data_IF_776061444580
#
_entry.id   IF_776061444580
#
_cell.length_a   1.000
_cell.length_b   1.000
_cell.length_c   1.000
_cell.angle_alpha   90.00
_cell.angle_beta   90.00
_cell.angle_gamma   90.00
#
_symmetry.space_group_name_H-M   'P 1'
#
loop_
_entity.id
_entity.type
_entity.pdbx_description
1 polymer ?
#
# COMPACT_ATOMS: atom_id res chain seq x y z
N UNK A 1 49.13 3.85 2.25
CA UNK A 1 48.43 2.76 1.49
C UNK A 1 47.65 1.39 2.12
N UNK A 2 46.04 2.00 1.85
CA UNK A 2 44.93 0.99 2.24
C UNK A 2 44.65 -0.16 1.78
N UNK A 3 45.39 -1.71 2.14
CA UNK A 3 44.53 -2.25 1.76
C UNK A 3 42.90 -2.64 2.01
N UNK A 4 42.46 -2.25 0.64
CA UNK A 4 40.96 -3.01 0.09
C UNK A 4 41.11 -4.12 -0.22
N UNK A 5 40.41 -4.80 0.97
CA UNK A 5 40.57 -6.30 0.45
C UNK A 5 39.44 -7.00 0.01
N UNK A 6 39.39 -7.01 -1.72
CA UNK A 6 38.19 -6.96 -2.15
C UNK A 6 38.05 -8.53 -1.89
N UNK A 7 36.66 -8.87 -1.07
CA UNK A 7 35.91 -10.52 -0.51
C UNK A 7 35.73 -10.59 -2.12
N UNK A 8 36.24 -11.80 -2.99
CA UNK A 8 35.39 -11.95 -3.80
C UNK A 8 33.86 -12.55 -3.30
N UNK A 9 32.85 -12.13 -4.26
CA UNK A 9 31.70 -12.56 -4.15
C UNK A 9 31.88 -14.12 -4.74
N UNK A 10 31.94 -15.20 -3.72
CA UNK A 10 31.62 -16.81 -4.33
C UNK A 10 30.44 -16.92 -4.46
N UNK A 11 30.34 -16.84 -5.98
CA UNK A 11 28.97 -17.18 -6.42
C UNK A 11 28.51 -18.79 -5.83
N UNK A 12 28.07 -19.25 -4.83
CA UNK A 12 27.79 -20.53 -4.28
C UNK A 12 26.76 -20.79 -5.32
N UNK A 13 26.55 -21.94 -6.23
CA UNK A 13 25.39 -22.34 -6.77
C UNK A 13 23.64 -22.41 -6.10
N UNK A 14 24.39 -23.16 -4.72
CA UNK A 14 23.27 -23.39 -3.99
C UNK A 14 22.90 -21.96 -3.19
N UNK A 15 23.38 -20.90 -3.20
CA UNK A 15 22.89 -19.90 -2.39
C UNK A 15 22.11 -19.42 -3.26
N UNK A 16 22.34 -19.33 -4.92
CA UNK A 16 21.77 -18.65 -5.71
C UNK A 16 20.67 -19.37 -6.43
N UNK A 17 20.42 -21.07 -5.98
CA UNK A 17 19.24 -21.75 -6.31
C UNK A 17 18.21 -21.35 -5.14
N UNK A 18 18.66 -21.38 -4.21
CA UNK A 18 17.59 -20.69 -2.45
C UNK A 18 16.78 -19.62 -2.53
N UNK A 19 17.91 -18.43 -3.56
CA UNK A 19 17.38 -16.93 -3.57
C UNK A 19 16.31 -17.11 -4.19
N UNK A 20 16.81 -17.74 -5.97
CA UNK A 20 15.38 -18.10 -7.04
C UNK A 20 14.45 -18.64 -6.93
N UNK A 21 14.48 -19.58 -5.62
CA UNK A 21 13.43 -20.34 -5.19
C UNK A 21 12.19 -19.50 -4.36
N UNK A 22 13.14 -18.48 -3.59
CA UNK A 22 12.37 -17.96 -2.55
C UNK A 22 11.75 -16.86 -3.25
N UNK A 23 12.49 -15.95 -4.38
CA UNK A 23 11.79 -15.18 -5.25
C UNK A 23 10.88 -15.25 -5.81
N UNK A 24 10.86 -16.26 -6.59
CA UNK A 24 9.93 -17.14 -6.94
C UNK A 24 8.60 -17.44 -6.82
N UNK A 25 8.96 -17.76 -5.40
CA UNK A 25 7.40 -18.21 -4.26
C UNK A 25 6.65 -17.00 -3.81
N UNK A 26 7.87 -16.14 -3.51
CA UNK A 26 6.98 -14.63 -3.59
C UNK A 26 6.33 -14.23 -4.53
N UNK A 27 6.84 -14.17 -5.66
CA UNK A 27 6.16 -13.38 -6.75
C UNK A 27 5.14 -14.28 -7.30
N UNK A 28 4.94 -15.80 -7.17
CA UNK A 28 3.95 -16.36 -7.26
C UNK A 28 2.36 -15.79 -6.35
N UNK A 29 2.89 -15.70 -5.19
CA UNK A 29 1.95 -15.50 -4.39
C UNK A 29 1.38 -14.05 -4.21
N UNK A 30 2.49 -13.17 -4.51
CA UNK A 30 2.09 -11.76 -4.87
C UNK A 30 1.18 -11.46 -5.80
N UNK A 31 1.47 -12.31 -7.33
CA UNK A 31 0.49 -11.62 -8.08
C UNK A 31 -0.86 -12.99 -8.36
N UNK A 32 -0.99 -13.71 -7.77
CA UNK A 32 -2.24 -14.34 -6.84
C UNK A 32 -2.89 -13.52 -5.98
N UNK A 33 -2.01 -12.92 -5.31
CA UNK A 33 -2.86 -12.00 -4.34
C UNK A 33 -3.52 -10.62 -5.11
N UNK A 34 -2.68 -10.14 -5.72
CA UNK A 34 -3.32 -9.15 -7.01
C UNK A 34 -4.38 -9.68 -7.36
N UNK A 35 -4.50 -10.38 -8.00
CA UNK A 35 -5.16 -11.31 -8.63
C UNK A 35 -6.78 -11.37 -7.89
N UNK A 36 -6.85 -12.09 -7.51
CA UNK A 36 -7.49 -12.18 -6.41
C UNK A 36 -8.27 -10.75 -5.34
N UNK A 37 -6.95 -9.76 -5.42
CA UNK A 37 -7.17 -8.29 -4.40
C UNK A 37 -8.38 -7.60 -5.79
N UNK A 38 -8.42 -7.50 -7.17
CA UNK A 38 -8.62 -7.55 -7.95
C UNK A 38 -10.42 -8.23 -8.18
N UNK A 39 -10.32 -9.78 -7.76
CA UNK A 39 -11.56 -9.84 -8.53
C UNK A 39 -12.70 -9.59 -6.83
N UNK A 40 -11.76 -9.68 -5.63
CA UNK A 40 -12.96 -8.45 -4.84
C UNK A 40 -13.20 -7.66 -4.88
N UNK A 41 -12.61 -6.69 -5.58
CA UNK A 41 -12.99 -5.69 -5.72
C UNK A 41 -14.19 -5.50 -6.60
N UNK A 42 -14.14 -6.39 -8.04
CA UNK A 42 -15.10 -6.85 -8.57
C UNK A 42 -16.18 -7.45 -8.29
N UNK A 43 -16.34 -8.13 -7.22
CA UNK A 43 -17.21 -8.86 -6.14
C UNK A 43 -18.15 -8.36 -5.49
N UNK A 44 -17.05 -6.94 -5.11
CA UNK A 44 -18.19 -6.10 -3.77
C UNK A 44 -18.76 -5.13 -5.52
N UNK A 45 -18.17 -4.80 -6.47
CA UNK A 45 -18.72 -3.72 -7.31
C UNK A 45 -20.21 -4.55 -7.83
N UNK A 46 -19.91 -6.11 -8.37
CA UNK A 46 -21.14 -6.77 -8.83
C UNK A 46 -22.38 -6.53 -7.90
N UNK A 47 -22.12 -7.10 -6.42
CA UNK A 47 -22.96 -7.50 -5.42
C UNK A 47 -24.14 -5.59 -4.83
N UNK A 48 -22.99 -4.78 -4.58
CA UNK A 48 -23.34 -3.88 -3.98
C UNK A 48 -23.47 -2.13 -5.15
N UNK A 49 -22.67 -2.68 -6.33
CA UNK A 49 -23.04 -1.59 -7.65
C UNK A 49 -21.60 0.02 -7.00
N UNK A 50 -22.18 0.89 -7.74
CA UNK A 50 -21.49 1.97 -7.27
C UNK A 50 -22.40 3.01 -6.37
N UNK A 51 -22.64 2.90 -5.40
CA UNK A 51 -23.14 3.73 -4.52
C UNK A 51 -22.78 4.04 -3.30
N UNK A 52 -23.95 4.69 -2.37
CA UNK A 52 -23.66 5.63 -1.26
C UNK A 52 -22.61 4.38 -0.04
N UNK A 53 -23.56 3.29 -0.35
CA UNK A 53 -23.56 2.03 0.08
C UNK A 53 -22.06 1.76 0.29
N UNK A 54 -21.44 1.46 -0.91
CA UNK A 54 -19.98 1.09 -1.19
C UNK A 54 -18.61 2.45 -1.15
N UNK A 55 -19.45 3.88 -0.98
CA UNK A 55 -18.96 4.77 -0.81
C UNK A 55 -18.64 5.07 0.75
N UNK A 56 -19.24 4.64 1.93
CA UNK A 56 -19.21 4.14 3.09
C UNK A 56 -17.96 3.19 3.33
N UNK A 57 -18.88 2.35 2.67
CA UNK A 57 -17.48 0.93 2.85
C UNK A 57 -16.28 1.21 2.12
N UNK A 58 -15.76 1.77 1.23
CA UNK A 58 -14.60 2.31 0.89
C UNK A 58 -13.66 3.40 1.68
N UNK A 59 -14.26 3.89 2.00
CA UNK A 59 -14.49 4.97 3.04
C UNK A 59 -13.87 4.82 4.74
N UNK A 60 -14.73 3.92 5.09
CA UNK A 60 -14.34 3.34 6.31
C UNK A 60 -13.16 2.34 6.46
N UNK A 61 -13.06 1.20 5.23
CA UNK A 61 -12.06 0.61 4.63
C UNK A 61 -10.53 1.41 4.65
N UNK A 62 -10.85 2.32 4.12
CA UNK A 62 -9.27 3.93 3.93
C UNK A 62 -8.94 3.48 5.45
N UNK A 63 -9.12 4.29 6.37
CA UNK A 63 -9.05 4.60 7.84
C UNK A 63 -7.99 3.21 8.21
N UNK A 64 -8.47 2.07 8.69
CA UNK A 64 -7.62 0.91 8.99
C UNK A 64 -6.80 0.76 8.29
N UNK A 65 -6.56 1.00 6.97
CA UNK A 65 -5.97 0.42 5.63
C UNK A 65 -4.44 0.80 5.22
N UNK A 66 -5.13 2.86 5.80
CA UNK A 66 -3.83 3.40 5.99
C UNK A 66 -3.19 3.22 7.38
N UNK A 67 -3.39 3.54 8.79
CA UNK A 67 -2.95 2.91 9.49
C UNK A 67 -1.62 1.01 9.46
N UNK A 68 -2.68 0.53 9.12
CA UNK A 68 -1.86 -0.75 8.29
C UNK A 68 -0.44 -0.26 7.06
N UNK A 69 -0.95 0.20 6.47
CA UNK A 69 0.59 0.94 5.78
C UNK A 69 1.19 1.22 6.71
N UNK A 70 0.98 2.64 7.13
CA UNK A 70 2.19 3.39 8.43
C UNK A 70 3.00 2.06 9.26
N UNK A 71 1.77 1.13 9.78
CA UNK A 71 2.37 0.42 10.69
C UNK A 71 3.20 -1.35 10.65
N UNK A 72 2.72 -1.66 9.46
CA UNK A 72 2.95 -2.90 9.33
C UNK A 72 3.18 -3.57 8.37
N UNK A 73 2.99 -2.69 6.73
CA UNK A 73 3.69 -3.06 5.49
C UNK A 73 5.19 -2.52 5.12
N UNK A 74 5.48 -0.80 5.61
CA UNK A 74 6.27 -0.21 5.67
C UNK A 74 7.21 0.20 6.59
N UNK A 75 7.08 0.19 7.79
CA UNK A 75 7.72 0.73 8.84
C UNK A 75 8.72 -0.62 9.74
N UNK A 76 7.06 -1.76 9.47
CA UNK A 76 8.10 -2.63 10.59
C UNK A 76 9.20 -3.60 10.30
N UNK A 77 9.01 -4.15 8.93
CA UNK A 77 9.56 -4.83 8.03
C UNK A 77 11.50 -3.75 7.60
N UNK A 78 11.18 -2.64 7.42
CA UNK A 78 12.13 -1.99 7.20
C UNK A 78 12.91 -1.90 8.91
N UNK A 79 12.17 -1.48 10.05
CA UNK A 79 13.02 -0.85 11.32
C UNK A 79 13.50 -2.33 11.65
N UNK A 80 12.68 -3.88 11.74
CA UNK A 80 12.60 -4.89 12.89
C UNK A 80 13.57 -5.71 11.89
N UNK A 81 13.14 -6.00 10.75
CA UNK A 81 14.39 -6.94 9.81
C UNK A 81 15.60 -6.87 10.17
N UNK A 82 16.66 -5.56 10.14
CA UNK A 82 17.73 -5.54 10.03
C UNK A 82 18.21 -5.51 11.59
N UNK A 83 17.44 -5.38 12.25
CA UNK A 83 18.10 -5.59 13.75
C UNK A 83 17.63 -6.81 14.40
N UNK A 84 16.63 -7.71 14.01
CA UNK A 84 16.57 -8.95 14.42
C UNK A 84 17.31 -9.56 14.00
N UNK A 85 18.18 -9.37 12.86
CA UNK A 85 19.16 -10.56 12.09
C UNK A 85 20.85 -9.93 12.77
N UNK A 86 20.68 -8.88 13.38
CA UNK A 86 21.75 -8.35 13.91
C UNK A 86 21.74 -8.80 15.11
N UNK A 87 20.69 -8.71 15.99
CA UNK A 87 20.64 -9.91 17.52
C UNK A 87 20.99 -11.31 17.58
N UNK A 88 20.41 -11.46 15.99
CA UNK A 88 20.22 -13.37 15.92
C UNK A 88 22.19 -13.61 15.74
N UNK A 89 22.74 -12.85 14.62
CA UNK A 89 24.07 -12.75 13.95
C UNK A 89 24.84 -12.59 15.33
N UNK A 90 24.98 -11.45 16.01
CA UNK A 90 25.72 -10.71 16.54
C UNK A 90 25.71 -11.82 18.45
N UNK A 91 24.56 -12.14 18.83
CA UNK A 91 24.48 -12.56 20.18
C UNK A 91 24.00 -13.84 20.29
N UNK A 92 22.86 -14.66 19.93
CA UNK A 92 22.09 -16.16 19.51
C UNK A 92 20.81 -15.97 19.23
N UNK A 93 20.62 -16.56 18.41
CA UNK A 93 19.02 -16.88 18.16
C UNK A 93 17.98 -16.71 18.93
N UNK A 94 18.33 -17.15 20.52
CA UNK A 94 17.59 -16.64 21.77
C UNK A 94 17.24 -15.57 22.07
N UNK A 95 18.07 -14.80 21.93
CA UNK A 95 18.23 -13.51 21.85
C UNK A 95 17.31 -12.29 20.76
N UNK A 96 17.02 -13.14 19.52
CA UNK A 96 16.72 -12.46 18.77
C UNK A 96 15.27 -12.72 18.74
N UNK A 97 14.64 -14.04 19.01
CA UNK A 97 13.33 -14.85 19.39
C UNK A 97 12.93 -14.18 20.72
N UNK A 98 13.51 -13.65 21.93
CA UNK A 98 13.35 -12.98 23.09
C UNK A 98 12.74 -11.69 21.95
N UNK A 99 13.33 -10.74 21.41
CA UNK A 99 13.30 -9.59 21.10
C UNK A 99 12.14 -9.45 19.95
N UNK A 100 11.93 -10.65 19.20
CA UNK A 100 10.73 -10.74 19.15
C UNK A 100 9.55 -10.45 19.67
N UNK A 101 9.53 -11.78 21.13
CA UNK A 101 8.42 -11.90 21.63
C UNK A 101 8.23 -10.54 22.37
N UNK A 102 9.09 -9.68 22.97
CA UNK A 102 8.78 -8.59 23.39
C UNK A 102 8.57 -7.29 22.52
N UNK A 103 8.47 -7.43 21.17
CA UNK A 103 8.25 -6.95 19.84
C UNK A 103 6.62 -6.94 19.73
N UNK A 104 6.09 -8.63 20.09
CA UNK A 104 5.53 -8.97 20.08
C UNK A 104 4.18 -8.42 20.89
N UNK A 105 5.00 -8.04 22.52
CA UNK A 105 4.01 -7.44 23.40
C UNK A 105 3.74 -5.82 22.58
N UNK A 106 4.65 -5.25 22.58
CA UNK A 106 4.60 -3.67 22.08
C UNK A 106 3.66 -3.45 20.51
N UNK A 107 3.78 -4.81 19.95
CA UNK A 107 2.46 -4.79 18.80
C UNK A 107 1.42 -4.25 19.37
N UNK A 108 0.74 -5.30 20.50
CA UNK A 108 -0.29 -5.64 20.93
C UNK A 108 -0.46 -4.26 21.35
N UNK A 109 -0.05 -4.25 22.42
CA UNK A 109 -0.35 -3.12 23.30
C UNK A 109 -0.26 -1.45 22.51
N UNK A 110 0.35 -1.31 21.60
CA UNK A 110 0.31 -0.31 20.65
C UNK A 110 -1.62 -0.42 19.91
N UNK A 111 -1.15 -1.05 19.30
CA UNK A 111 -2.73 -1.65 18.47
C UNK A 111 -4.15 -1.78 19.28
N UNK A 112 -3.92 -2.49 19.92
CA UNK A 112 -5.04 -2.38 21.47
C UNK A 112 -5.50 -1.32 21.32
N UNK A 113 -4.72 -0.34 21.95
CA UNK A 113 -4.50 0.80 22.33
C UNK A 113 -5.10 2.04 21.09
N UNK A 114 -4.66 1.83 19.89
CA UNK A 114 -5.27 2.88 18.47
C UNK A 114 -6.51 1.85 18.21
N UNK A 115 -7.01 0.56 18.45
CA UNK A 115 -8.11 -0.09 18.01
C UNK A 115 -9.47 0.82 18.94
N UNK A 116 -8.67 1.15 20.36
CA UNK A 116 -9.88 1.41 21.08
C UNK A 116 -10.43 3.06 21.05
N UNK A 117 -9.07 3.32 20.74
CA UNK A 117 -9.00 4.65 20.05
C UNK A 117 -9.64 5.46 18.88
N UNK A 118 -9.56 4.48 17.76
CA UNK A 118 -10.60 4.13 16.74
C UNK A 118 -11.80 3.82 16.90
N UNK A 119 -12.09 2.81 17.58
CA UNK A 119 -13.73 2.67 17.44
C UNK A 119 -14.41 3.77 18.02
N UNK A 120 -13.78 4.64 19.69
CA UNK A 120 -14.30 5.90 19.99
C UNK A 120 -13.96 6.96 19.33
N UNK A 121 -13.59 7.26 18.93
CA UNK A 121 -13.16 8.53 17.71
C UNK A 121 -13.63 8.33 16.44
N UNK A 122 -14.13 7.38 16.24
CA UNK A 122 -14.33 6.48 14.23
C UNK A 122 -15.47 7.96 14.04
N UNK A 123 -16.29 8.58 14.61
CA UNK A 123 -17.27 9.81 14.01
C UNK A 123 -16.19 10.84 13.68
N UNK A 124 -15.04 10.95 14.32
CA UNK A 124 -14.39 12.25 14.39
C UNK A 124 -13.07 12.06 13.03
N UNK A 125 -12.65 10.26 13.24
CA UNK A 125 -12.16 9.98 12.08
C UNK A 125 -13.04 9.57 10.74
N UNK A 126 -14.31 9.61 10.50
CA UNK A 126 -14.73 9.66 9.41
C UNK A 126 -14.61 10.87 8.84
N UNK A 127 -15.11 12.27 9.54
CA UNK A 127 -15.40 13.42 9.27
C UNK A 127 -13.65 13.87 8.74
N UNK A 128 -12.74 13.49 9.23
CA UNK A 128 -11.10 14.41 9.17
C UNK A 128 -10.91 13.22 7.61
N UNK A 129 -11.37 12.20 7.57
CA UNK A 129 -11.61 11.09 5.79
C UNK A 129 -12.39 11.65 5.14
N UNK A 130 -13.83 12.01 5.26
CA UNK A 130 -14.76 11.94 4.06
C UNK A 130 -15.31 13.16 5.11
N UNK A 131 -15.08 14.16 5.43
CA UNK A 131 -16.22 15.48 5.72
C UNK A 131 -17.23 15.77 4.73
N UNK A 132 -17.16 15.38 3.62
CA UNK A 132 -18.68 15.91 3.05
C UNK A 132 -19.75 14.67 3.15
N UNK A 133 -19.69 13.54 3.82
CA UNK A 133 -20.69 12.62 4.27
C UNK A 133 -21.44 13.07 5.19
N UNK A 134 -21.18 13.48 5.81
CA UNK A 134 -21.90 14.91 6.58
C UNK A 134 -23.12 15.80 6.84
N UNK A 135 -23.28 15.43 5.27
CA UNK A 135 -24.59 16.12 4.35
C UNK A 135 -25.39 15.50 4.36
N UNK A 136 -25.00 13.83 4.93
CA UNK A 136 -25.74 12.68 4.20
C UNK A 136 -25.93 12.02 5.48
N UNK A 137 -27.03 12.08 7.22
CA UNK A 137 -26.62 11.23 8.33
C UNK A 137 -26.55 9.83 7.89
N UNK A 138 -27.48 8.94 6.80
CA UNK A 138 -27.17 7.66 6.71
C UNK A 138 -26.04 7.39 6.05
N UNK A 139 -25.43 7.97 5.32
CA UNK A 139 -24.34 7.65 4.55
C UNK A 139 -23.02 7.65 5.94
N UNK A 140 -23.11 9.19 6.75
CA UNK A 140 -21.98 9.24 7.63
C UNK A 140 -22.25 8.06 8.77
N UNK A 141 -23.50 7.83 9.05
CA UNK A 141 -23.49 6.60 10.29
C UNK A 141 -22.95 5.28 9.88
N UNK A 142 -23.62 4.90 8.97
CA UNK A 142 -23.17 3.29 7.84
C UNK A 142 -21.30 3.98 7.83
N UNK A 143 -20.99 4.72 7.08
CA UNK A 143 -19.39 4.72 7.42
C UNK A 143 -18.96 4.58 8.59
N UNK A 144 -19.47 4.96 10.26
CA UNK A 144 -19.12 5.04 11.11
C UNK A 144 -19.06 3.45 11.65
N UNK A 145 -19.90 3.04 11.55
CA UNK A 145 -20.82 1.86 11.92
C UNK A 145 -19.81 0.89 11.55
N UNK A 146 -19.15 0.48 9.86
CA UNK A 146 -18.50 0.11 9.78
C UNK A 146 -16.65 0.41 9.92
N UNK A 147 -16.91 1.68 10.43
CA UNK A 147 -15.15 2.09 10.92
C UNK A 147 -14.86 1.06 12.21
N UNK A 148 -16.07 1.29 12.96
CA UNK A 148 -16.15 0.38 14.09
C UNK A 148 -15.70 -0.85 14.06
N UNK A 149 -16.76 -1.43 12.85
CA UNK A 149 -16.26 -3.47 12.95
C UNK A 149 -15.07 -3.28 12.33
N UNK A 150 -14.83 -2.58 11.63
CA UNK A 150 -13.25 -3.12 10.61
C UNK A 150 -12.02 -2.80 11.49
N UNK A 151 -12.39 -1.43 12.34
CA UNK A 151 -11.43 -1.31 13.18
C UNK A 151 -10.40 -2.28 13.64
N UNK A 152 -10.86 -3.13 14.69
CA UNK A 152 -9.97 -4.62 14.94
C UNK A 152 -9.23 -5.23 14.05
N UNK A 153 -9.42 -5.27 12.64
CA UNK A 153 -8.46 -5.33 11.91
C UNK A 153 -6.94 -5.05 11.64
N UNK A 154 -7.31 -4.23 12.42
CA UNK A 154 -5.72 -3.46 12.65
C UNK A 154 -4.78 -4.16 13.67
N UNK A 155 -5.23 -4.81 14.71
CA UNK A 155 -4.97 -5.67 15.39
C UNK A 155 -3.95 -6.96 14.44
N UNK A 156 -5.13 -7.36 14.22
CA UNK A 156 -4.45 -8.60 13.28
C UNK A 156 -3.60 -8.05 12.11
N UNK A 157 -3.47 -7.54 11.34
CA UNK A 157 -2.83 -7.14 10.25
C UNK A 157 -1.11 -6.87 10.82
N UNK A 158 -1.24 -6.24 12.19
CA UNK A 158 -0.13 -5.85 12.31
C UNK A 158 0.66 -6.72 12.98
N UNK A 159 -0.29 -7.72 13.54
CA UNK A 159 -0.13 -9.20 14.15
C UNK A 159 0.85 -10.04 12.63
N UNK A 160 0.60 -9.72 11.74
CA UNK A 160 0.70 -10.26 10.16
C UNK A 160 1.92 -9.54 9.80
N UNK A 161 2.25 -8.42 9.72
CA UNK A 161 3.34 -8.05 9.69
C UNK A 161 4.84 -8.08 10.63
N UNK A 162 4.49 -8.40 12.15
CA UNK A 162 5.19 -8.58 12.67
C UNK A 162 5.80 -10.45 12.33
N UNK A 163 4.71 -11.24 12.23
CA UNK A 163 4.91 -12.75 11.95
C UNK A 163 6.04 -12.76 10.82
N UNK A 164 5.57 -11.61 9.20
CA UNK A 164 6.03 -11.72 8.59
C UNK A 164 7.20 -10.96 8.43
N UNK A 165 7.83 -10.32 9.21
CA UNK A 165 9.25 -9.40 9.39
C UNK A 165 9.72 -11.20 9.96
N UNK A 166 9.56 -11.79 11.26
CA UNK A 166 10.37 -12.73 12.00
C UNK A 166 10.52 -14.10 11.00
N UNK A 167 9.73 -14.50 9.87
CA UNK A 167 9.39 -15.13 9.27
C UNK A 167 10.38 -14.93 8.47
N UNK A 168 10.84 -13.88 7.33
CA UNK A 168 11.47 -13.59 6.17
C UNK A 168 12.69 -13.55 6.99
N UNK A 169 13.12 -12.68 8.55
CA UNK A 169 14.32 -13.25 8.45
C UNK A 169 14.83 -14.24 9.08
N UNK A 170 13.99 -15.25 8.96
CA UNK A 170 14.58 -16.69 9.55
C UNK A 170 14.47 -17.72 7.45
N UNK A 171 14.06 -17.05 6.92
CA UNK A 171 14.43 -17.78 5.29
C UNK A 171 13.17 -17.91 4.96
N UNK A 172 11.58 -17.65 5.78
CA UNK A 172 10.54 -18.39 5.11
C UNK A 172 9.62 -17.46 4.72
N UNK A 173 9.32 -17.27 3.18
CA UNK A 173 9.05 -16.59 2.89
C UNK A 173 7.63 -16.90 2.22
N UNK A 174 7.47 -17.80 2.12
CA UNK A 174 5.87 -18.73 1.59
C UNK A 174 4.72 -18.27 2.42
N UNK A 175 4.60 -18.59 3.86
CA UNK A 175 3.86 -18.38 4.81
C UNK A 175 3.09 -16.64 4.05
N UNK A 176 4.35 -16.04 4.41
CA UNK A 176 4.04 -14.09 4.64
C UNK A 176 3.77 -14.02 4.08
N UNK A 177 3.84 -14.58 2.36
CA UNK A 177 3.36 -13.99 0.88
C UNK A 177 1.87 -14.47 0.53
N UNK A 178 1.60 -15.56 1.39
CA UNK A 178 0.39 -16.15 0.84
C UNK A 178 -1.04 -15.49 1.94
N UNK A 179 -0.31 -14.63 2.82
CA UNK A 179 -1.52 -14.17 4.35
C UNK A 179 -2.11 -13.27 3.29
N UNK A 180 -1.95 -12.05 2.70
CA UNK A 180 -2.37 -11.31 1.38
C UNK A 180 -3.92 -11.85 0.79
N UNK A 181 -4.24 -13.32 0.29
CA UNK A 181 -4.82 -14.15 -0.42
C UNK A 181 -5.85 -14.20 0.50
N UNK A 182 -6.01 -14.67 2.00
CA UNK A 182 -6.89 -15.12 2.48
C UNK A 182 -7.95 -13.70 3.10
N UNK A 183 -7.24 -12.54 3.43
CA UNK A 183 -8.04 -11.26 3.27
C UNK A 183 -8.79 -10.82 2.38
N UNK A 184 -8.39 -11.22 0.88
CA UNK A 184 -9.64 -11.45 -0.16
C UNK A 184 -10.57 -12.50 -0.57
N UNK A 185 -10.05 -13.05 0.00
CA UNK A 185 -10.57 -14.88 0.31
C UNK A 185 -11.91 -14.30 1.46
N UNK A 186 -11.56 -14.07 2.30
CA UNK A 186 -12.40 -13.55 3.74
C UNK A 186 -13.33 -12.55 3.55
N UNK A 187 -13.02 -11.83 2.03
CA UNK A 187 -13.65 -10.40 1.58
C UNK A 187 -15.41 -11.18 0.64
N UNK A 188 -14.35 -11.56 -0.34
CA UNK A 188 -15.36 -12.51 -0.90
C UNK A 188 -16.32 -13.53 -0.87
N UNK A 189 -15.80 -14.57 0.20
CA UNK A 189 -16.41 -15.71 0.73
C UNK A 189 -17.45 -14.82 1.54
N UNK A 190 -17.75 -13.44 2.50
CA UNK A 190 -18.19 -12.79 3.17
C UNK A 190 -19.53 -12.43 2.01
N UNK A 191 -18.97 -11.84 1.16
CA UNK A 191 -20.20 -11.20 -0.25
C UNK A 191 -20.98 -11.92 -0.15
N UNK A 192 -20.67 -13.44 -0.71
CA UNK A 192 -21.87 -14.71 -1.04
C UNK A 192 -22.64 -15.03 0.33
N UNK A 193 -21.76 -15.50 1.22
CA UNK A 193 -22.13 -16.25 2.63
C UNK A 193 -22.69 -15.15 3.81
N UNK A 194 -22.13 -14.33 4.08
CA UNK A 194 -22.43 -13.41 5.17
C UNK A 194 -23.98 -12.34 4.88
N UNK A 195 -23.01 -11.70 3.65
CA UNK A 195 -24.18 -10.38 3.48
C UNK A 195 -25.54 -10.40 2.82
N UNK A 196 -25.31 -11.76 2.60
CA UNK A 196 -27.03 -11.75 2.20
C UNK A 196 -27.82 -12.19 3.36
N UNK A 197 -27.31 -12.75 4.57
CA UNK A 197 -28.05 -13.35 5.35
C UNK A 197 -27.98 -11.99 6.78
N UNK A 198 -27.82 -10.73 6.06
CA UNK A 198 -28.03 -9.47 6.96
C UNK A 198 -29.27 -8.16 6.17
N UNK A 199 -29.73 -7.58 7.43
CA UNK A 199 -30.54 -6.49 7.00
C UNK A 199 -29.33 -5.36 6.78
N UNK A 200 -28.31 -5.63 6.71
CA UNK A 200 -27.50 -4.36 6.54
C UNK A 200 -26.04 -5.17 5.68
N UNK A 201 -25.97 -5.33 4.12
CA UNK A 201 -25.58 -6.79 3.74
C UNK A 201 -24.16 -5.48 3.66
N UNK A 202 -23.95 -5.00 3.78
CA UNK A 202 -22.46 -4.36 3.77
C UNK A 202 -21.73 -4.31 5.21
N UNK A 203 -22.29 -4.72 6.78
CA UNK A 203 -21.98 -5.11 7.37
C UNK A 203 -21.25 -6.87 7.31
N UNK A 204 -21.70 -7.61 6.76
CA UNK A 204 -21.28 -8.79 6.42
C UNK A 204 -19.47 -8.72 5.59
N UNK A 205 -19.62 -7.90 4.73
CA UNK A 205 -18.21 -7.52 4.22
C UNK A 205 -16.76 -7.07 5.35
N UNK A 206 -17.50 -6.21 6.36
CA UNK A 206 -16.98 -5.94 7.52
C UNK A 206 -16.35 -6.85 8.17
N UNK A 207 -17.26 -7.58 8.13
CA UNK A 207 -16.78 -8.95 8.75
C UNK A 207 -15.89 -10.14 8.31
N UNK A 208 -16.30 -10.49 6.67
CA UNK A 208 -15.14 -10.82 5.84
C UNK A 208 -13.70 -10.18 6.23
N UNK A 209 -13.95 -8.82 6.35
CA UNK A 209 -12.65 -7.82 6.39
C UNK A 209 -11.83 -8.88 7.57
N UNK A 210 -12.08 -9.24 9.25
CA UNK A 210 -11.98 -9.23 10.52
C UNK A 210 -11.60 -11.06 9.86
N UNK A 211 -12.55 -11.71 9.47
CA UNK A 211 -12.35 -12.84 9.39
C UNK A 211 -10.95 -13.50 8.70
N UNK A 212 -11.03 -12.90 7.65
CA UNK A 212 -9.82 -12.52 6.56
C UNK A 212 -8.77 -12.29 7.77
N UNK A 213 -8.45 -11.37 8.09
CA UNK A 213 -7.21 -10.94 9.39
C UNK A 213 -6.90 -11.75 10.01
N UNK A 214 -8.05 -12.58 10.78
CA UNK A 214 -7.50 -13.80 11.47
C UNK A 214 -6.92 -14.91 10.67
N UNK A 215 -7.70 -15.26 9.65
CA UNK A 215 -7.10 -16.03 8.67
C UNK A 215 -5.46 -15.91 8.33
N UNK A 216 -5.53 -15.32 8.05
CA UNK A 216 -3.89 -14.46 7.83
C UNK A 216 -2.90 -14.45 9.03
N UNK A 217 -3.14 -14.64 10.10
CA UNK A 217 -2.70 -15.36 11.33
C UNK A 217 -2.52 -16.50 11.39
N UNK A 218 -3.47 -17.23 11.17
CA UNK A 218 -3.56 -18.76 11.23
C UNK A 218 -2.68 -18.94 10.52
N UNK A 219 -2.81 -18.91 9.04
CA UNK A 219 -1.48 -19.62 8.11
C UNK A 219 -0.23 -19.33 8.76
N UNK A 220 0.21 -18.79 9.22
CA UNK A 220 1.40 -18.32 9.40
C UNK A 220 1.99 -18.68 10.73
N UNK A 221 1.05 -19.37 11.79
CA UNK A 221 1.13 -20.13 13.35
C UNK A 221 2.35 -20.72 13.26
N UNK A 222 1.98 -22.15 12.02
CA UNK A 222 2.35 -23.27 12.19
C UNK A 222 4.02 -23.29 11.59
N UNK A 223 4.27 -22.09 10.45
CA UNK A 223 5.53 -21.77 10.59
C UNK A 223 6.60 -20.69 11.27
N UNK A 224 5.43 -20.47 11.97
CA UNK A 224 6.47 -19.53 13.31
C UNK A 224 6.99 -20.93 14.40
N UNK A 225 5.99 -21.55 14.63
CA UNK A 225 6.19 -23.10 15.78
C UNK A 225 7.33 -23.77 15.41
N UNK A 226 7.76 -23.94 13.85
CA UNK A 226 8.87 -24.61 13.20
C UNK A 226 10.35 -23.92 13.38
N UNK A 227 10.26 -22.76 13.68
CA UNK A 227 11.00 -21.56 14.09
C UNK A 227 11.35 -21.44 15.22
N UNK A 228 10.47 -22.15 16.19
CA UNK A 228 10.50 -21.74 17.56
C UNK A 228 10.01 -20.90 18.29
N UNK A 229 9.64 -19.31 18.13
CA UNK A 229 9.23 -18.60 17.90
C UNK A 229 8.37 -18.62 19.07
N UNK A 230 8.42 -17.92 20.18
CA UNK A 230 7.18 -18.33 21.32
C UNK A 230 6.00 -17.01 20.96
N UNK A 231 4.70 -17.56 21.06
CA UNK A 231 3.77 -16.75 21.17
C UNK A 231 3.38 -15.71 22.06
N UNK A 232 4.00 -15.94 22.92
CA UNK A 232 3.43 -15.04 24.76
C UNK A 232 4.39 -13.53 24.50
N UNK A 233 3.06 -12.64 24.55
CA UNK A 233 3.98 -11.75 24.28
C UNK A 233 4.70 -11.38 25.86
N UNK A 234 6.33 -10.28 25.54
CA UNK A 234 7.02 -10.46 26.92
C UNK A 234 7.20 -8.80 27.57
N UNK A 235 7.61 -8.58 28.28
CA UNK A 235 7.45 -7.50 28.82
C UNK A 235 8.19 -6.72 27.93
N UNK A 236 7.91 -5.47 27.30
CA UNK A 236 8.49 -4.41 26.38
C UNK A 236 9.34 -3.17 27.00
N UNK A 237 8.88 -2.63 27.83
CA UNK A 237 8.93 -1.33 28.97
C UNK A 237 10.78 -1.40 29.67
N UNK A 238 11.18 -0.63 28.98
CA UNK A 238 12.79 -0.39 29.46
C UNK A 238 13.90 -1.60 28.72
N UNK A 239 13.10 -1.82 27.38
CA UNK A 239 13.90 -2.68 26.57
C UNK A 239 14.96 -1.86 25.70
N UNK A 240 16.33 -1.72 25.46
CA UNK A 240 17.36 -0.98 24.76
C UNK A 240 16.72 -1.44 23.35
N UNK A 241 16.89 -2.61 23.07
CA UNK A 241 16.71 -3.28 21.65
C UNK A 241 15.02 -2.17 20.87
N UNK A 242 14.24 -2.56 21.92
CA UNK A 242 12.71 -1.59 21.70
C UNK A 242 13.05 0.01 21.40
N UNK A 243 13.72 0.35 22.46
CA UNK A 243 14.33 1.79 22.05
C UNK A 243 14.49 2.13 20.87
N UNK A 244 16.01 1.15 20.77
CA UNK A 244 16.62 1.15 18.79
C UNK A 244 15.29 1.12 18.08
N UNK A 245 14.41 0.47 18.07
CA UNK A 245 13.72 -0.30 17.04
C UNK A 245 12.73 1.02 16.66
N UNK A 246 12.16 1.88 18.25
CA UNK A 246 10.74 3.23 18.00
C UNK A 246 12.28 4.74 17.69
N UNK A 247 13.16 4.22 17.90
CA UNK A 247 13.98 4.95 17.17
C UNK A 247 14.00 4.99 15.54
N UNK A 248 14.26 3.73 15.00
CA UNK A 248 14.35 3.85 13.29
C UNK A 248 12.90 3.50 12.92
N UNK A 249 11.83 3.53 13.58
CA UNK A 249 10.53 3.81 13.10
C UNK A 249 9.92 5.23 12.92
N UNK A 250 10.49 6.26 13.68
CA UNK A 250 9.58 7.43 13.66
C UNK A 250 10.06 7.98 11.99
N UNK A 251 11.29 7.93 11.66
CA UNK A 251 11.88 8.66 10.33
C UNK A 251 11.21 7.73 9.25
N UNK A 252 11.13 6.38 9.03
CA UNK A 252 10.26 6.14 8.54
C UNK A 252 9.23 5.76 8.03
N UNK A 253 8.33 6.41 8.97
CA UNK A 253 7.04 6.68 9.51
C UNK A 253 6.54 7.75 8.69
N UNK A 254 7.79 8.89 8.61
CA UNK A 254 7.12 9.70 7.99
C UNK A 254 7.37 10.01 6.44
N UNK A 255 8.01 8.74 5.74
CA UNK A 255 8.49 8.69 4.52
C UNK A 255 7.29 8.17 3.61
N UNK A 256 6.80 6.98 4.79
CA UNK A 256 5.39 6.38 4.57
C UNK A 256 3.92 7.47 4.69
N UNK A 257 4.25 8.40 5.67
CA UNK A 257 2.96 8.90 5.83
C UNK A 257 2.74 10.07 4.57
N UNK A 258 3.72 10.83 3.93
CA UNK A 258 3.52 11.79 2.68
C UNK A 258 2.43 11.09 1.57
N UNK A 259 2.70 9.38 1.61
CA UNK A 259 2.04 9.50 0.35
C UNK A 259 0.71 8.81 1.24
N UNK A 260 0.55 8.51 2.36
CA UNK A 260 -1.10 8.33 2.82
C UNK A 260 -1.90 9.47 2.98
N UNK A 261 -1.12 10.65 3.27
CA UNK A 261 -1.69 12.01 3.42
C UNK A 261 -2.44 12.71 2.14
N UNK A 262 -1.47 11.95 1.10
CA UNK A 262 -2.13 12.49 -0.64
C UNK A 262 -3.51 11.60 -1.16
N UNK A 263 -3.60 10.44 -0.50
CA UNK A 263 -4.70 9.72 -0.32
C UNK A 263 -5.93 9.81 0.27
N UNK A 264 -5.95 10.51 1.69
CA UNK A 264 -6.73 11.34 2.59
C UNK A 264 -7.27 12.38 2.13
N UNK A 265 -6.03 13.25 1.13
CA UNK A 265 -6.78 14.88 0.78
C UNK A 265 -7.80 14.25 -0.41
N UNK A 266 -7.29 13.52 -1.56
CA UNK A 266 -8.08 13.32 -2.50
C UNK A 266 -9.52 12.70 -2.28
N UNK A 267 -9.29 11.66 -1.51
CA UNK A 267 -10.63 10.71 -1.15
C UNK A 267 -11.29 11.77 0.02
N UNK A 268 -10.90 12.39 0.42
CA UNK A 268 -11.94 13.48 1.65
C UNK A 268 -12.43 14.37 0.45
N UNK A 269 -11.64 15.06 -0.81
CA UNK A 269 -12.05 15.90 -1.17
C UNK A 269 -13.65 15.15 -2.09
N UNK A 270 -13.17 13.67 -2.46
CA UNK A 270 -14.08 12.92 -3.44
C UNK A 270 -15.85 12.64 -2.94
N UNK A 271 -15.53 12.70 -1.05
CA UNK A 271 -16.68 12.86 0.07
C UNK A 271 -17.58 13.51 -0.29
N UNK A 272 -16.67 15.22 -0.61
CA UNK A 272 -17.86 16.22 -1.19
C UNK A 272 -19.03 16.00 -2.32
N UNK A 273 -18.66 14.90 -3.18
CA UNK A 273 -18.95 14.74 -4.70
C UNK A 273 -20.75 14.23 -4.59
N UNK A 274 -21.30 14.13 -5.27
CA UNK A 274 -22.44 13.30 -5.76
C UNK A 274 -21.82 11.75 -4.97
N UNK A 275 -23.56 11.09 -4.99
CA UNK A 275 -23.05 9.37 -4.00
C UNK A 275 -22.24 8.88 -5.70
N UNK A 276 -21.82 7.63 -5.34
CA UNK A 276 -20.68 7.04 -5.95
C UNK A 276 -19.56 7.75 -6.56
N UNK A 277 -19.04 8.56 -6.27
CA UNK A 277 -17.68 9.38 -6.83
C UNK A 277 -16.64 8.91 -6.41
N UNK A 278 -16.78 8.32 -5.05
CA UNK A 278 -16.09 7.75 -4.41
C UNK A 278 -15.67 6.39 -4.66
N UNK A 279 -16.03 5.91 -5.02
CA UNK A 279 -16.29 4.47 -5.71
C UNK A 279 -15.35 4.29 -6.93
N UNK A 280 -16.00 5.43 -7.99
CA UNK A 280 -15.63 5.65 -9.31
C UNK A 280 -13.91 5.65 -8.98
N UNK A 281 -13.53 6.61 -8.07
CA UNK A 281 -12.03 7.15 -8.19
C UNK A 281 -10.94 5.77 -7.79
N UNK A 282 -12.21 5.10 -6.46
CA UNK A 282 -11.25 3.97 -5.98
C UNK A 282 -10.97 3.19 -7.33
N UNK A 283 -12.16 2.56 -8.05
CA UNK A 283 -12.02 1.21 -9.34
C UNK A 283 -11.11 1.94 -9.89
N UNK A 284 -10.89 3.09 -10.79
CA UNK A 284 -10.27 3.42 -11.76
C UNK A 284 -9.07 3.77 -11.24
N UNK A 285 -8.50 4.51 -10.08
CA UNK A 285 -7.60 4.22 -9.24
C UNK A 285 -6.79 2.88 -9.51
N UNK A 286 -7.76 1.86 -9.01
CA UNK A 286 -7.09 0.60 -8.95
C UNK A 286 -6.60 0.06 -10.46
N UNK A 287 -7.19 0.03 -11.42
CA UNK A 287 -6.58 -0.51 -12.94
C UNK A 287 -5.84 0.68 -12.89
N UNK A 288 -5.29 1.99 -12.75
CA UNK A 288 -4.25 2.33 -13.01
C UNK A 288 -3.13 2.13 -11.93
N UNK A 289 -3.07 1.89 -11.23
CA UNK A 289 -2.18 1.10 -10.18
C UNK A 289 -2.04 -0.39 -10.63
N UNK A 290 -2.88 -1.22 -11.22
CA UNK A 290 -2.08 -2.79 -12.17
C UNK A 290 -1.43 -1.87 -13.09
N UNK A 291 -1.90 -0.89 -13.99
CA UNK A 291 -1.02 -0.81 -15.37
C UNK A 291 0.32 -0.29 -14.68
N UNK A 292 0.66 0.59 -13.59
CA UNK A 292 1.96 0.89 -13.03
C UNK A 292 2.73 -0.37 -12.53
N UNK A 293 2.06 -1.24 -11.90
CA UNK A 293 2.77 -2.02 -11.45
C UNK A 293 3.28 -3.27 -12.26
N UNK A 294 2.55 -3.38 -13.77
CA UNK A 294 3.23 -4.53 -14.39
C UNK A 294 3.95 -3.69 -15.40
N UNK A 295 4.24 -2.60 -15.78
CA UNK A 295 4.83 -1.76 -16.86
C UNK A 295 5.94 -0.93 -15.88
N UNK A 296 6.08 -0.04 -14.65
CA UNK A 296 6.73 1.20 -14.91
C UNK A 296 7.77 0.58 -13.47
N UNK A 297 6.88 -0.79 -12.53
CA UNK A 297 7.73 -1.12 -11.59
C UNK A 297 8.60 -2.28 -11.57
N UNK A 298 8.66 -2.98 -12.38
CA UNK A 298 9.30 -3.68 -13.26
C UNK A 298 10.55 -3.14 -13.55
N UNK A 299 10.87 -2.23 -14.23
CA UNK A 299 11.55 -1.56 -14.82
C UNK A 299 12.36 -0.54 -13.93
N UNK A 300 12.14 -0.09 -13.28
CA UNK A 300 12.69 0.91 -11.90
C UNK A 300 13.52 0.10 -10.87
N UNK A 301 12.57 -1.21 -10.51
CA UNK A 301 13.20 -2.13 -9.55
C UNK A 301 14.53 -2.92 -10.09
N UNK A 302 14.37 -3.37 -11.56
CA UNK A 302 15.81 -3.73 -11.88
C UNK A 302 17.11 -2.82 -13.00
N UNK A 303 16.92 -1.26 -12.70
CA UNK A 303 18.11 0.03 -13.01
C UNK A 303 18.59 -0.08 -11.58
N UNK A 304 17.47 -0.01 -9.73
CA UNK A 304 17.43 0.72 -8.94
C UNK A 304 19.17 -0.32 -8.57
N UNK A 305 19.37 -1.49 -8.41
CA UNK A 305 20.90 -2.01 -7.95
C UNK A 305 21.62 -1.51 -8.91
N UNK A 306 21.81 -1.36 -10.40
CA UNK A 306 22.97 -0.47 -10.88
C UNK A 306 23.06 0.70 -10.56
N UNK A 307 22.24 1.69 -10.29
CA UNK A 307 22.14 2.71 -9.52
C UNK A 307 23.16 2.97 -8.54
N UNK A 308 22.54 2.30 -7.28
CA UNK A 308 23.06 2.34 -6.41
C UNK A 308 25.08 1.82 -6.14
N UNK A 309 25.17 0.84 -6.86
CA UNK A 309 26.49 0.53 -7.25
C UNK A 309 27.08 2.05 -7.47
N UNK A 310 26.97 2.50 -9.06
CA UNK A 310 27.35 3.61 -9.71
C UNK A 310 27.29 4.86 -8.45
N UNK A 311 26.42 5.35 -7.84
CA UNK A 311 26.47 6.11 -6.91
C UNK A 311 27.42 5.87 -5.53
N UNK A 312 27.68 4.61 -5.42
CA UNK A 312 28.31 4.29 -4.36
C UNK A 312 30.02 4.40 -4.88
N UNK A 313 30.39 4.13 -5.84
CA UNK A 313 30.95 4.81 -6.97
C UNK A 313 32.11 5.82 -7.02
N UNK A 314 30.41 6.85 -6.76
CA UNK A 314 30.58 8.25 -7.23
C UNK A 314 31.20 8.21 -8.46
N UNK A 315 30.40 7.48 -9.55
CA UNK A 315 30.64 7.53 -11.47
C UNK A 315 29.72 8.09 -11.68
N UNK A 316 29.40 9.79 -12.25
CA UNK A 316 28.50 10.36 -12.32
C UNK A 316 28.14 10.00 -14.02
N UNK A 317 29.25 9.61 -14.65
CA UNK A 317 29.14 9.46 -16.32
C UNK A 317 27.76 8.43 -16.01
N UNK A 318 28.46 7.15 -15.63
CA UNK A 318 27.25 5.75 -15.40
C UNK A 318 26.22 6.42 -15.29
N UNK A 319 26.01 7.00 -13.78
CA UNK A 319 24.87 7.65 -13.29
C UNK A 319 23.60 7.71 -14.22
N UNK A 320 24.41 8.61 -14.91
CA UNK A 320 23.51 9.39 -16.13
C UNK A 320 22.83 8.32 -17.17
N UNK A 321 24.34 8.06 -17.42
CA UNK A 321 24.16 7.21 -18.70
C UNK A 321 23.00 6.08 -18.16
N UNK A 322 23.31 5.14 -16.74
CA UNK A 322 22.59 4.44 -16.54
C UNK A 322 20.87 4.95 -16.39
N UNK A 323 20.69 5.76 -15.33
CA UNK A 323 19.29 6.87 -15.52
C UNK A 323 18.60 7.49 -16.70
N UNK A 324 19.49 7.81 -17.54
CA UNK A 324 18.68 8.40 -18.79
C UNK A 324 18.65 7.04 -19.93
N UNK A 325 19.11 5.57 -20.12
CA UNK A 325 18.53 4.02 -20.65
C UNK A 325 17.18 4.05 -19.19
N UNK A 326 16.99 4.18 -18.08
CA UNK A 326 16.29 3.45 -17.63
C UNK A 326 14.88 4.12 -17.78
N UNK A 327 15.10 5.43 -17.59
CA UNK A 327 13.95 6.73 -18.24
C UNK A 327 13.58 6.48 -19.33
N UNK A 328 14.61 6.62 -20.55
CA UNK A 328 14.32 6.47 -21.74
C UNK A 328 13.48 5.25 -21.93
N UNK A 329 13.58 4.21 -21.56
CA UNK A 329 13.33 2.42 -21.53
C UNK A 329 11.43 2.55 -21.29
N UNK A 330 11.85 2.82 -19.70
CA UNK A 330 10.41 3.16 -18.96
C UNK A 330 9.32 4.11 -19.71
N UNK A 331 9.70 5.33 -20.31
CA UNK A 331 8.94 6.47 -20.94
C UNK A 331 8.51 5.13 -22.26
N UNK A 332 8.96 4.83 -22.99
CA UNK A 332 8.98 3.76 -24.25
C UNK A 332 7.97 2.99 -23.95
N UNK A 333 8.01 2.15 -22.82
CA UNK A 333 6.86 1.23 -22.33
C UNK A 333 5.82 1.62 -21.82
N UNK A 334 5.98 2.87 -20.87
CA UNK A 334 4.60 3.57 -20.46
C UNK A 334 3.50 4.26 -20.76
N UNK A 335 4.19 5.12 -22.18
CA UNK A 335 3.11 6.31 -22.86
C UNK A 335 2.90 4.99 -23.37
N UNK A 336 2.72 4.41 -24.52
CA UNK A 336 1.87 3.38 -25.04
C UNK A 336 0.80 2.92 -24.18
N UNK A 337 1.47 2.23 -23.01
CA UNK A 337 0.44 1.42 -22.48
C UNK A 337 -0.31 2.33 -21.60
N UNK A 338 -0.12 3.96 -21.06
CA UNK A 338 -0.87 4.79 -20.50
C UNK A 338 -1.76 5.32 -21.76
N UNK A 339 -1.09 5.54 -23.35
CA UNK A 339 -2.26 5.55 -23.99
C UNK A 339 -3.58 4.98 -24.43
N UNK A 340 -2.48 3.72 -24.63
CA UNK A 340 -3.94 2.72 -24.64
C UNK A 340 -5.41 2.31 -23.32
N UNK A 341 -4.60 2.56 -22.13
CA UNK A 341 -5.60 2.41 -20.97
C UNK A 341 -6.21 3.72 -20.96
N UNK A 342 -6.21 5.04 -21.69
CA UNK A 342 -7.24 5.75 -21.92
C UNK A 342 -8.43 5.58 -23.02
N UNK A 343 -7.63 5.27 -23.91
CA UNK A 343 -8.32 4.96 -25.59
C UNK A 343 -9.25 3.93 -24.99
N UNK A 344 -9.07 3.02 -24.42
CA UNK A 344 -9.92 1.54 -24.23
C UNK A 344 -10.33 1.72 -22.54
N UNK A 345 -10.34 2.97 -22.16
CA UNK A 345 -10.44 2.45 -20.51
C UNK A 345 -12.46 2.21 -20.60
N UNK A 346 -12.81 3.29 -21.24
CA UNK A 346 -14.35 2.75 -21.71
C UNK A 346 -15.09 1.23 -21.86
N UNK A 347 -14.27 0.32 -22.77
CA UNK A 347 -14.76 -0.71 -22.91
C UNK A 347 -14.15 -2.04 -21.88
N UNK A 348 -12.71 -1.70 -21.41
CA UNK A 348 -12.50 -2.27 -20.19
C UNK A 348 -13.26 -2.14 -19.11
N UNK A 349 -13.32 -0.97 -18.43
CA UNK A 349 -14.20 -0.76 -17.31
C UNK A 349 -15.66 -1.69 -17.33
N UNK A 350 -16.64 -1.75 -18.53
CA UNK A 350 -17.32 -2.35 -19.05
C UNK A 350 -17.26 -3.69 -18.63
N UNK A 351 -16.17 -4.31 -19.60
CA UNK A 351 -15.94 -5.13 -19.56
C UNK A 351 -15.62 -6.11 -18.18
N UNK A 352 -15.45 -5.19 -17.29
CA UNK A 352 -14.88 -5.68 -15.52
C UNK A 352 -16.03 -5.39 -14.96
N UNK A 353 -16.41 -4.50 -15.26
CA UNK A 353 -17.79 -4.11 -14.09
C UNK A 353 -19.01 -3.96 -14.36
N UNK A 354 -19.63 -3.72 -15.75
CA UNK A 354 -20.63 -3.77 -16.07
C UNK A 354 -21.56 -5.24 -15.67
N UNK A 355 -22.04 -5.57 -14.69
CA UNK A 355 -22.49 -6.79 -13.79
C UNK A 355 -22.91 -6.40 -13.03
N UNK A 356 -24.52 -7.32 -12.78
CA UNK A 356 -25.01 -6.86 -11.19
C UNK A 356 -25.95 -5.90 -11.16
N UNK A 357 -25.33 -5.25 -9.35
CA UNK A 357 -25.91 -3.47 -9.23
C UNK A 357 -24.63 -2.41 -9.97
N UNK A 358 -24.17 -2.79 -10.69
CA UNK A 358 -23.16 -1.94 -11.37
C UNK A 358 -23.75 -1.17 -12.76
N UNK A 359 -24.21 0.34 -12.86
CA UNK A 359 -25.15 0.42 -14.19
C UNK A 359 -23.71 0.84 -15.05
N UNK A 360 -24.68 1.57 -16.08
CA UNK A 360 -24.47 2.10 -17.44
C UNK A 360 -23.32 3.62 -17.32
N UNK A 361 -23.94 4.34 -16.68
CA UNK A 361 -23.46 5.97 -15.93
C UNK A 361 -22.38 5.46 -14.87
N UNK A 362 -22.49 4.34 -14.05
CA UNK A 362 -21.06 4.16 -12.94
C UNK A 362 -19.53 3.75 -14.15
N UNK A 363 -20.15 2.86 -15.33
CA UNK A 363 -19.05 2.63 -16.11
C UNK A 363 -18.32 4.20 -16.63
N UNK A 364 -19.40 4.67 -17.31
CA UNK A 364 -18.41 5.73 -18.07
C UNK A 364 -18.35 6.76 -16.95
N UNK A 365 -18.50 6.99 -15.86
CA UNK A 365 -17.78 7.77 -14.75
C UNK A 365 -16.56 7.20 -13.98
N UNK A 366 -16.52 6.16 -14.27
CA UNK A 366 -15.54 5.65 -14.18
C UNK A 366 -14.48 5.49 -15.08
N UNK A 367 -14.53 5.57 -16.31
CA UNK A 367 -13.78 5.13 -17.37
C UNK A 367 -13.44 6.34 -17.71
N UNK A 368 -14.38 7.53 -17.44
CA UNK A 368 -13.83 9.46 -17.30
C UNK A 368 -12.67 9.65 -16.76
N UNK A 369 -12.61 8.59 -15.35
CA UNK A 369 -11.76 8.88 -14.37
C UNK A 369 -10.59 8.39 -14.72
N UNK A 370 -10.55 7.04 -14.83
CA UNK A 370 -9.29 6.24 -15.47
C UNK A 370 -8.76 7.16 -16.93
N UNK A 371 -9.29 7.78 -17.70
CA UNK A 371 -8.85 8.66 -18.51
C UNK A 371 -7.80 9.12 -17.96
N UNK A 372 -8.43 10.15 -16.94
CA UNK A 372 -7.75 11.59 -16.32
C UNK A 372 -6.39 10.58 -15.48
N UNK A 373 -6.75 9.38 -14.81
CA UNK A 373 -5.43 8.55 -14.33
C UNK A 373 -4.50 8.27 -15.37
N UNK A 374 -4.85 7.91 -16.20
CA UNK A 374 -3.70 7.53 -17.26
C UNK A 374 -2.72 8.47 -17.48
N UNK A 375 -3.57 9.84 -17.51
CA UNK A 375 -2.22 11.08 -18.11
C UNK A 375 -1.24 11.33 -16.77
N UNK A 376 -1.74 10.41 -15.55
CA UNK A 376 -0.52 10.54 -14.29
C UNK A 376 0.64 9.67 -14.29
N UNK A 377 0.12 8.88 -15.18
CA UNK A 377 1.13 7.02 -15.08
C UNK A 377 2.44 7.47 -15.79
N UNK A 378 2.84 8.39 -16.96
CA UNK A 378 4.19 8.47 -16.93
C UNK A 378 4.74 9.55 -15.62
N UNK A 379 4.49 10.39 -15.70
CA UNK A 379 4.80 11.13 -14.29
C UNK A 379 5.31 10.35 -12.97
N UNK A 380 4.29 9.41 -12.63
CA UNK A 380 4.18 8.95 -11.40
C UNK A 380 5.82 7.76 -11.86
N UNK A 381 5.66 7.20 -13.00
CA UNK A 381 6.84 6.56 -13.21
C UNK A 381 8.22 6.94 -13.47
N UNK A 382 7.91 8.29 -13.47
CA UNK A 382 9.53 8.69 -13.74
C UNK A 382 9.58 9.47 -12.23
N UNK A 383 8.30 9.57 -11.03
CA UNK A 383 8.60 10.39 -10.19
C UNK A 383 9.14 9.31 -9.03
N UNK A 384 8.59 7.92 -9.47
CA UNK A 384 9.42 7.03 -8.48
C UNK A 384 10.93 6.59 -8.78
N UNK A 385 11.58 6.61 -10.29
CA UNK A 385 12.58 6.65 -10.91
C UNK A 385 13.60 7.52 -10.13
N UNK A 386 13.21 8.60 -10.09
CA UNK A 386 13.97 9.86 -9.73
C UNK A 386 14.22 9.91 -8.33
N UNK A 387 12.92 9.52 -7.26
CA UNK A 387 12.64 9.44 -5.93
C UNK A 387 13.75 8.36 -5.55
N UNK A 388 14.05 6.95 -6.55
CA UNK A 388 15.21 6.41 -6.07
C UNK A 388 16.23 6.81 -6.30
N UNK A 389 17.14 7.68 -6.97
CA UNK A 389 17.97 8.12 -7.00
C UNK A 389 18.52 9.19 -5.85
N UNK A 390 17.68 9.64 -6.10
CA UNK A 390 18.16 10.50 -4.58
C UNK A 390 17.85 10.20 -3.26
N UNK A 391 17.28 8.94 -2.88
CA UNK A 391 17.83 7.45 -1.95
C UNK A 391 18.74 7.01 -2.26
N UNK A 392 19.41 7.01 -2.84
CA UNK A 392 20.58 6.61 -3.16
C UNK A 392 21.51 7.49 -3.06
N UNK A 393 21.37 8.74 -3.57
CA UNK A 393 22.35 9.87 -3.19
C UNK A 393 21.96 10.26 -1.69
N UNK A 394 21.28 9.26 -0.75
CA UNK A 394 21.28 9.86 0.84
C UNK A 394 20.03 10.99 0.80
N UNK A 395 19.74 11.87 -0.42
CA UNK A 395 18.79 12.93 0.10
C UNK A 395 17.28 12.21 0.25
N UNK A 396 16.94 12.57 1.69
CA UNK A 396 15.34 12.10 2.01
C UNK A 396 14.51 13.34 1.89
N UNK A 397 15.11 14.04 2.37
CA UNK A 397 14.39 15.50 2.42
C UNK A 397 13.79 16.34 1.09
N UNK A 398 14.83 16.44 -0.47
CA UNK A 398 14.54 17.45 -1.00
C UNK A 398 12.72 16.36 -2.11
N UNK A 399 13.01 14.78 -1.92
CA UNK A 399 11.57 14.04 -2.35
C UNK A 399 10.79 14.42 -1.52
N UNK A 400 10.68 14.70 0.13
CA UNK A 400 9.26 14.90 0.89
C UNK A 400 8.89 16.09 0.44
N UNK A 401 9.95 17.07 0.73
CA UNK A 401 9.59 18.45 0.19
C UNK A 401 8.77 18.80 -1.11
N UNK A 402 9.55 18.35 -2.04
CA UNK A 402 7.94 18.13 -3.10
C UNK A 402 6.78 17.87 -3.48
N UNK A 403 7.43 16.36 -3.06
CA UNK A 403 6.13 15.97 -2.49
C UNK A 403 4.79 16.61 -1.80
N UNK A 404 4.98 17.12 -1.08
CA UNK A 404 4.11 18.17 0.24
C UNK A 404 4.06 18.96 -0.97
N UNK A 405 4.83 20.18 -1.53
CA UNK A 405 3.98 20.89 -2.46
C UNK A 405 2.73 20.40 -3.41
N UNK A 406 3.77 19.00 -3.77
CA UNK A 406 2.64 18.60 -5.03
C UNK A 406 1.52 17.77 -4.20
N UNK A 407 1.12 17.93 -3.36
CA UNK A 407 0.04 17.42 -2.84
C UNK A 407 -0.63 18.84 -3.12
N UNK A 408 -0.40 19.53 -1.70
CA UNK A 408 -0.69 20.95 -1.98
C UNK A 408 -1.04 21.70 -3.27
N UNK A 409 -0.63 21.63 -4.35
CA UNK A 409 -1.24 21.83 -5.91
C UNK A 409 -2.17 20.71 -6.53
N UNK A 410 -2.17 19.50 -6.25
CA UNK A 410 -2.91 18.72 -6.40
C UNK A 410 -4.05 18.77 -5.92
N UNK A 411 -4.48 19.07 -4.21
CA UNK A 411 -5.77 19.43 -3.49
C UNK A 411 -6.21 20.41 -4.40
N UNK A 412 -5.17 21.78 -4.20
CA UNK A 412 -5.67 23.19 -4.50
C UNK A 412 -6.57 23.16 -6.69
N UNK A 413 -6.06 22.78 -7.16
CA UNK A 413 -6.22 22.08 -8.81
C UNK A 413 -7.38 21.14 -8.58
N UNK A 414 -7.74 20.14 -8.17
CA UNK A 414 -8.31 18.70 -7.66
C UNK A 414 -9.84 19.69 -7.33
N UNK A 415 -9.74 20.36 -6.10
CA UNK A 415 -10.96 20.97 -5.79
C UNK A 415 -11.18 21.83 -6.60
N UNK A 416 -10.69 22.54 -7.14
CA UNK A 416 -11.14 23.34 -7.89
C UNK A 416 -11.93 23.55 -9.49
N UNK A 417 -10.89 22.34 -10.00
CA UNK A 417 -11.48 21.63 -11.04
C UNK A 417 -12.88 20.76 -10.64
N UNK A 418 -12.68 20.52 -9.76
CA UNK A 418 -13.60 19.47 -9.34
C UNK A 418 -15.41 20.08 -9.08
N UNK A 419 -15.50 21.32 -8.73
CA UNK A 419 -16.39 22.36 -8.63
C UNK A 419 -16.94 21.97 -9.54
N UNK A 420 -16.63 21.74 -11.22
CA UNK A 420 -16.94 22.08 -12.07
C UNK A 420 -17.36 20.48 -13.09
N UNK A 421 -16.37 19.47 -12.76
CA UNK A 421 -15.97 18.53 -13.31
C UNK A 421 -16.04 17.20 -12.62
N UNK A 422 -16.27 17.51 -11.42
CA UNK A 422 -16.69 16.45 -9.96
C UNK A 422 -15.16 15.73 -10.37
N UNK A 423 -15.28 14.37 -10.32
CA UNK A 423 -14.55 13.55 -9.83
C UNK A 423 -13.52 13.22 -11.12
N UNK A 424 -13.62 13.46 -12.45
CA UNK A 424 -13.02 13.79 -13.86
C UNK A 424 -11.96 15.02 -13.12
N UNK A 425 -12.87 16.00 -13.05
CA UNK A 425 -11.50 17.16 -12.36
C UNK A 425 -10.52 17.02 -11.16
N UNK A 426 -10.98 16.22 -10.35
CA UNK A 426 -10.32 15.98 -9.25
C UNK A 426 -9.05 14.87 -9.88
N UNK A 427 -9.20 13.83 -10.48
CA UNK A 427 -8.32 12.75 -11.01
C UNK A 427 -7.20 13.94 -12.10
N UNK A 428 -7.98 14.99 -12.94
CA UNK A 428 -7.08 16.03 -13.92
C UNK A 428 -5.82 16.57 -12.43
N UNK A 429 -6.76 16.89 -11.46
CA UNK A 429 -5.90 17.66 -10.31
C UNK A 429 -4.78 16.87 -9.93
N UNK A 430 -4.98 15.45 -9.53
CA UNK A 430 -3.91 14.61 -9.95
C UNK A 430 -3.12 14.22 -10.93
N UNK A 431 -3.27 14.34 -12.13
CA UNK A 431 -2.38 14.62 -13.32
C UNK A 431 -1.41 15.91 -13.28
N UNK A 432 -2.05 16.69 -13.34
CA UNK A 432 -1.13 17.92 -12.61
C UNK A 432 -0.33 18.19 -11.78
N UNK A 433 -0.49 18.11 -10.55
CA UNK A 433 0.40 17.67 -9.44
C UNK A 433 1.50 16.70 -9.38
N UNK A 434 1.00 15.73 -10.14
CA UNK A 434 1.74 14.51 -10.51
C UNK A 434 3.41 15.25 -11.46
N UNK A 435 2.53 15.28 -12.42
CA UNK A 435 3.78 16.12 -13.58
C UNK A 435 4.37 17.08 -12.49
N UNK A 436 3.40 18.22 -11.96
CA UNK A 436 4.68 19.14 -11.65
C UNK A 436 5.34 18.73 -10.48
N UNK A 437 5.18 17.70 -9.90
CA UNK A 437 6.49 17.25 -8.94
C UNK A 437 7.44 16.20 -9.80
N UNK A 438 7.20 15.71 -10.84
CA UNK A 438 8.20 15.41 -11.58
C UNK A 438 9.17 16.57 -12.36
N UNK A 439 8.32 17.50 -12.47
CA UNK A 439 9.15 18.58 -13.33
C UNK A 439 9.95 18.91 -12.13
N UNK A 440 9.57 19.37 -10.76
CA UNK A 440 10.65 20.17 -9.79
C UNK A 440 11.00 19.11 -9.67
N UNK A 441 11.49 17.59 -8.91
CA UNK A 441 12.02 16.81 -8.86
C UNK A 441 13.32 16.68 -9.95
N UNK A 442 13.46 17.05 -11.39
CA UNK A 442 14.14 16.84 -12.31
C UNK A 442 14.86 18.24 -12.10
N UNK A 443 14.50 19.24 -11.55
CA UNK A 443 15.21 20.47 -12.14
C UNK A 443 16.31 20.42 -10.16
N UNK A 444 15.83 19.63 -8.89
CA UNK A 444 16.94 19.01 -8.28
C UNK A 444 17.83 18.33 -8.83
N UNK A 445 17.50 17.28 -9.43
CA UNK A 445 18.37 16.41 -9.68
C UNK A 445 19.56 16.55 -10.52
#
# INVERSE_FOLDING_TARGET
>A
MNHFTFIPLKNNPEESGRILKNARTVTIFTLFSRILGAARDLVIAHVFGAGWVTDAFVQAFTIPNVLRRLTAEGSMTLAFLPLYTEIRERKDPEAAKKFAAKTLGLVLAATTILTGLGILFSPQLVYLFAAGFASSPEKYDLTVLLTRVMFPYLIFVSLVAWAMGVLNAEGRFAAPAAAPILLNIGIIGAAFGISPLLEEPMIGIGIGVLLGGIAQILIQIPSLRKVGQSFKPQNFLNDENIQRLLKLLGPSLLGVAVYQINIIVLRNLASFMPTGQVTHYYNASRLSELTLGVFAFAITSAGFPELSQHTAAKNWEKIRNTLRFTMSTTLLVIFPASVGLAVVAEPIVSMLYLHGAYSWSDVQNTALTLQAFALSIPAVAMIRLQTSVFFSLKDTRTPVKVSLFSILLTGLLGWWWSQSLEIFGLALGLAAGTWFQWILLSFFL
#
